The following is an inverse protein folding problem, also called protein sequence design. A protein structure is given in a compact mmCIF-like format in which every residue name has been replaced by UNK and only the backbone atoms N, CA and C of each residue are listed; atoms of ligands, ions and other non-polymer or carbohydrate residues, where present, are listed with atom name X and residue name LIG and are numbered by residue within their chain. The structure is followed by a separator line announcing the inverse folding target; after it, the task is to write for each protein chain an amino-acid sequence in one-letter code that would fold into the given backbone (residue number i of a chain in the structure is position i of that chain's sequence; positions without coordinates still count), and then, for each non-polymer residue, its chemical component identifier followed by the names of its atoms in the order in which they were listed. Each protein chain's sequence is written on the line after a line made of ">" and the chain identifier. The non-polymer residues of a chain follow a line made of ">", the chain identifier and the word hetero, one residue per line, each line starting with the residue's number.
data_IF_093995134901
#
_entry.id   IF_093995134901
#
_cell.length_a   1.000
_cell.length_b   1.000
_cell.length_c   1.000
_cell.angle_alpha   90.00
_cell.angle_beta   90.00
_cell.angle_gamma   90.00
#
_symmetry.space_group_name_H-M   'P 1'
#
loop_
_entity.id
_entity.type
_entity.pdbx_description
1 polymer ?
#
# COMPACT_ATOMS: atom_id res chain seq x y z
N UNK A 1 44.07 9.37 -12.53
CA UNK A 1 43.06 8.61 -12.56
C UNK A 1 41.60 8.24 -11.95
N UNK A 2 41.84 9.53 -11.20
CA UNK A 2 40.41 9.45 -10.41
C UNK A 2 39.33 10.32 -11.67
N UNK A 3 39.38 11.36 -12.14
CA UNK A 3 38.88 11.98 -13.32
C UNK A 3 38.61 11.84 -14.41
N UNK A 4 38.93 10.80 -14.98
CA UNK A 4 39.29 9.19 -16.39
C UNK A 4 37.73 8.22 -16.16
N UNK A 5 37.97 8.13 -14.42
CA UNK A 5 36.69 7.38 -13.87
C UNK A 5 35.13 7.73 -13.92
N UNK A 6 35.16 9.19 -13.33
CA UNK A 6 34.52 9.85 -13.42
C UNK A 6 33.77 10.54 -14.57
N UNK A 7 34.38 10.73 -15.67
CA UNK A 7 33.81 10.69 -16.91
C UNK A 7 33.55 9.88 -17.48
N UNK A 8 34.20 8.55 -17.75
CA UNK A 8 33.68 6.86 -17.97
C UNK A 8 32.44 6.80 -17.82
N UNK A 9 32.47 6.63 -16.25
CA UNK A 9 31.06 6.80 -15.51
C UNK A 9 29.77 8.05 -15.86
N UNK A 10 30.09 8.76 -16.35
CA UNK A 10 29.16 9.93 -16.32
C UNK A 10 28.50 9.95 -17.86
N UNK A 11 29.52 9.05 -19.17
CA UNK A 11 29.37 9.11 -20.01
C UNK A 11 28.55 7.77 -20.06
N UNK A 12 28.88 6.46 -19.88
CA UNK A 12 28.06 5.24 -19.44
C UNK A 12 26.37 5.91 -18.92
N UNK A 13 26.66 6.59 -18.09
CA UNK A 13 25.05 7.01 -17.37
C UNK A 13 24.20 7.63 -18.28
N UNK A 14 25.15 8.45 -18.85
CA UNK A 14 24.39 9.43 -20.02
C UNK A 14 24.07 8.70 -21.26
N UNK A 15 24.77 7.63 -21.73
CA UNK A 15 24.50 6.64 -22.89
C UNK A 15 23.45 5.51 -22.55
N UNK A 16 23.10 5.10 -21.57
CA UNK A 16 22.46 4.51 -20.92
C UNK A 16 20.80 5.16 -20.46
N UNK A 17 21.24 6.45 -20.03
CA UNK A 17 19.40 7.03 -20.16
C UNK A 17 19.63 7.64 -20.98
N UNK A 18 20.28 7.88 -22.64
CA UNK A 18 19.39 8.24 -23.99
C UNK A 18 19.16 6.76 -24.71
N UNK A 19 19.33 5.72 -23.93
CA UNK A 19 19.02 4.38 -24.89
C UNK A 19 17.87 3.56 -24.09
N UNK A 20 17.32 4.36 -23.28
CA UNK A 20 15.83 4.13 -21.82
C UNK A 20 15.31 5.30 -22.46
N UNK A 21 15.56 6.41 -23.14
CA UNK A 21 14.53 7.33 -23.39
C UNK A 21 13.97 6.66 -25.24
N UNK A 22 13.19 6.37 -25.17
CA UNK A 22 12.29 6.18 -26.08
C UNK A 22 11.02 7.23 -26.34
N UNK A 23 11.34 7.05 -27.97
CA UNK A 23 10.65 8.17 -28.48
C UNK A 23 8.63 8.07 -28.29
N UNK A 24 8.25 8.50 -27.62
CA UNK A 24 6.61 8.00 -27.25
C UNK A 24 6.26 8.15 -29.18
N UNK A 25 5.22 6.78 -29.04
CA UNK A 25 4.57 7.07 -30.12
C UNK A 25 3.60 8.90 -30.57
N UNK A 26 2.95 8.79 -31.72
CA UNK A 26 2.51 10.26 -31.66
C UNK A 26 0.76 9.88 -31.29
N UNK A 27 0.59 9.07 -31.22
CA UNK A 27 -1.07 9.33 -30.76
C UNK A 27 -1.10 9.17 -29.17
N UNK A 28 -0.25 8.98 -27.83
CA UNK A 28 -0.32 9.24 -26.70
C UNK A 28 -0.33 10.20 -25.88
N UNK A 29 -1.39 10.27 -24.87
CA UNK A 29 -1.66 12.00 -24.32
C UNK A 29 -0.53 12.10 -23.76
N UNK A 30 -0.37 13.71 -23.62
CA UNK A 30 1.01 14.43 -23.41
C UNK A 30 1.15 14.64 -21.71
N UNK A 31 1.70 15.03 -21.84
CA UNK A 31 3.12 14.67 -20.43
C UNK A 31 4.39 13.93 -20.52
N UNK A 32 5.10 14.30 -19.34
CA UNK A 32 6.45 13.68 -19.55
C UNK A 32 6.75 12.72 -18.86
N UNK A 33 7.21 11.74 -19.05
CA UNK A 33 7.66 10.46 -18.34
C UNK A 33 8.62 10.53 -16.94
N UNK A 34 9.29 11.68 -17.46
CA UNK A 34 10.27 11.67 -16.31
C UNK A 34 11.79 11.29 -15.85
N UNK A 35 12.28 10.74 -15.07
CA UNK A 35 13.32 9.78 -14.78
C UNK A 35 13.42 8.56 -15.55
N UNK A 36 14.45 8.30 -16.08
CA UNK A 36 14.54 6.49 -16.90
C UNK A 36 14.49 5.87 -15.65
N UNK A 37 13.21 4.85 -15.92
CA UNK A 37 12.78 3.77 -14.32
C UNK A 37 11.98 4.10 -13.89
N UNK A 38 12.46 5.32 -12.71
CA UNK A 38 11.48 5.90 -11.31
C UNK A 38 10.33 6.55 -12.16
N UNK A 39 10.41 7.49 -13.06
CA UNK A 39 9.65 8.25 -13.81
C UNK A 39 9.92 9.52 -12.66
N UNK A 40 8.29 9.91 -12.17
CA UNK A 40 8.25 11.16 -11.59
C UNK A 40 7.91 10.59 -10.18
N UNK A 41 7.88 9.09 -9.44
CA UNK A 41 7.84 8.84 -8.38
C UNK A 41 8.10 9.64 -7.40
N UNK A 42 9.50 10.22 -7.17
CA UNK A 42 10.03 10.68 -6.16
C UNK A 42 9.37 11.92 -5.98
N UNK A 43 9.56 12.72 -6.82
CA UNK A 43 8.51 14.30 -6.72
C UNK A 43 7.52 14.08 -6.14
N UNK A 44 6.34 12.56 -6.72
CA UNK A 44 5.09 12.68 -5.76
C UNK A 44 4.75 12.53 -4.93
N UNK A 45 6.09 11.03 -4.22
CA UNK A 45 5.92 10.67 -2.82
C UNK A 45 6.50 12.12 -2.01
N UNK A 46 7.43 12.90 -2.34
CA UNK A 46 7.74 14.27 -1.18
C UNK A 46 6.80 14.86 -1.45
N UNK A 47 5.69 14.87 -2.32
CA UNK A 47 4.17 16.02 -2.44
C UNK A 47 3.99 15.37 -1.41
N UNK A 48 3.19 13.69 -1.53
CA UNK A 48 2.60 13.32 -0.93
C UNK A 48 2.90 12.89 1.07
N UNK A 49 4.77 13.33 1.02
CA UNK A 49 4.93 13.38 2.47
C UNK A 49 4.63 15.24 3.01
N UNK A 50 4.58 16.06 2.21
CA UNK A 50 4.31 17.24 2.70
C UNK A 50 2.79 17.27 2.39
N UNK A 51 2.10 16.66 2.00
CA UNK A 51 0.43 16.69 2.50
C UNK A 51 0.04 17.94 0.69
N UNK A 52 1.26 17.54 -0.40
CA UNK A 52 1.03 18.44 -1.31
C UNK A 52 0.53 17.57 -2.36
N UNK A 53 0.46 16.30 -2.36
CA UNK A 53 -0.21 15.68 -3.61
C UNK A 53 -1.16 15.65 -4.34
N UNK A 54 -2.69 16.02 -3.68
CA UNK A 54 -3.06 17.17 -4.62
C UNK A 54 -2.84 18.15 -5.46
N UNK A 55 -2.31 19.17 -4.79
CA UNK A 55 -1.44 20.51 -5.70
C UNK A 55 -0.60 19.68 -6.78
N UNK A 56 0.50 18.47 -6.52
CA UNK A 56 0.89 18.18 -7.30
C UNK A 56 0.48 17.56 -8.56
N UNK A 57 -0.84 17.09 -8.72
CA UNK A 57 -1.84 16.51 -9.48
C UNK A 57 -2.65 17.73 -10.34
N UNK A 58 -2.46 18.65 -9.37
CA UNK A 58 -3.65 19.60 -9.71
C UNK A 58 -2.78 20.34 -11.02
N UNK A 59 -1.21 20.92 -10.76
CA UNK A 59 -0.68 21.10 -11.56
C UNK A 59 -0.22 20.26 -12.22
N UNK A 60 -0.30 19.27 -12.68
CA UNK A 60 -0.38 18.17 -13.91
C UNK A 60 -1.54 18.68 -14.88
N UNK A 61 -2.75 18.55 -14.42
CA UNK A 61 -3.51 18.98 -14.90
C UNK A 61 -3.42 20.84 -15.33
N UNK A 62 -3.35 21.81 -14.60
CA UNK A 62 -2.90 22.55 -15.66
C UNK A 62 -1.83 23.07 -16.47
N UNK A 63 -1.01 21.76 -16.95
CA UNK A 63 0.37 21.60 -17.61
C UNK A 63 -0.21 21.47 -18.76
N UNK A 64 -0.54 19.83 -18.43
CA UNK A 64 -1.22 18.53 -19.89
C UNK A 64 -2.16 18.26 -20.09
N UNK A 65 -3.57 19.36 -19.07
CA UNK A 65 -4.75 19.10 -19.26
C UNK A 65 -5.66 17.50 -18.43
N UNK A 66 -6.88 17.12 -18.71
CA UNK A 66 -7.26 16.23 -17.49
C UNK A 66 -6.96 15.15 -18.30
N UNK A 67 -6.47 14.80 -18.97
CA UNK A 67 -5.38 13.42 -19.28
C UNK A 67 -4.38 13.49 -19.71
N UNK A 68 -3.67 13.37 -19.12
CA UNK A 68 -1.61 13.15 -19.34
C UNK A 68 -1.57 11.79 -19.50
N UNK A 69 0.02 11.36 -19.74
CA UNK A 69 1.06 10.27 -19.24
C UNK A 69 2.10 10.83 -18.43
N UNK A 70 2.52 9.82 -17.82
CA UNK A 70 3.45 9.68 -16.87
C UNK A 70 4.15 8.49 -16.78
N UNK A 71 5.36 8.42 -15.72
CA UNK A 71 5.58 7.26 -15.34
C UNK A 71 5.58 7.62 -13.27
N UNK A 72 4.95 6.53 -13.03
CA UNK A 72 4.99 6.27 -11.28
C UNK A 72 5.48 4.90 -11.18
N UNK A 73 6.37 4.29 -10.33
CA UNK A 73 6.96 3.24 -9.69
C UNK A 73 7.37 2.45 -10.65
N UNK A 74 8.27 2.95 -11.62
CA UNK A 74 8.37 1.80 -12.60
C UNK A 74 7.45 1.59 -13.96
N UNK A 75 6.06 2.40 -13.99
CA UNK A 75 4.89 1.87 -14.49
C UNK A 75 4.30 2.81 -15.16
N UNK A 76 4.58 2.75 -16.71
CA UNK A 76 3.93 3.91 -17.72
C UNK A 76 2.47 3.90 -17.20
N UNK A 77 2.08 5.31 -16.82
CA UNK A 77 0.59 5.21 -16.50
C UNK A 77 -0.37 6.80 -17.40
N UNK A 78 -1.39 6.44 -17.88
CA UNK A 78 -1.98 7.41 -17.64
C UNK A 78 -2.95 7.92 -16.87
N UNK A 79 -2.55 9.31 -16.49
CA UNK A 79 -3.23 10.03 -15.36
C UNK A 79 -4.93 10.48 -16.12
N UNK A 80 -5.85 10.33 -15.48
CA UNK A 80 -7.38 10.58 -15.97
C UNK A 80 -8.11 11.25 -14.64
N UNK A 81 -8.54 12.42 -14.86
CA UNK A 81 -8.94 13.42 -14.15
C UNK A 81 -10.50 14.25 -14.47
N UNK A 82 -11.07 13.63 -13.75
CA UNK A 82 -13.37 14.45 -13.58
C UNK A 82 -14.02 13.37 -13.93
N UNK A 83 -15.17 13.94 -14.00
CA UNK A 83 -16.47 12.90 -13.83
C UNK A 83 -16.36 11.81 -15.14
N UNK A 84 -16.49 12.39 -16.18
CA UNK A 84 -16.64 11.15 -16.99
C UNK A 84 -15.73 10.14 -16.98
N UNK A 85 -14.01 10.90 -17.19
CA UNK A 85 -13.01 9.66 -16.53
C UNK A 85 -13.80 8.50 -15.47
N UNK A 86 -13.77 9.25 -14.38
CA UNK A 86 -14.13 8.33 -13.15
C UNK A 86 -15.04 7.28 -13.44
N UNK A 87 -16.09 7.68 -14.16
CA UNK A 87 -17.25 6.62 -15.21
C UNK A 87 -16.50 6.30 -16.25
N UNK A 88 -16.27 6.30 -16.63
CA UNK A 88 -15.53 5.43 -17.48
C UNK A 88 -14.17 4.21 -16.80
N UNK A 89 -13.70 5.04 -16.04
CA UNK A 89 -12.44 3.66 -14.98
C UNK A 89 -13.60 2.94 -14.01
N UNK A 90 -14.96 3.04 -13.60
CA UNK A 90 -15.88 2.52 -12.65
C UNK A 90 -16.77 1.57 -13.25
N UNK A 91 -17.05 2.07 -14.47
CA UNK A 91 -18.21 1.07 -15.71
C UNK A 91 -17.61 0.12 -16.60
N UNK A 92 -16.12 0.30 -16.69
CA UNK A 92 -15.21 -0.77 -18.01
C UNK A 92 -15.39 -1.53 -17.53
N UNK A 93 -16.14 -2.87 -18.36
CA UNK A 93 -15.63 -4.26 -18.42
C UNK A 93 -14.36 -4.71 -18.34
N UNK A 94 -14.08 -6.07 -17.55
CA UNK A 94 -12.78 -6.49 -16.63
C UNK A 94 -12.28 -6.72 -17.99
N UNK A 95 -12.77 -6.75 -19.71
CA UNK A 95 -11.74 -7.17 -20.33
C UNK A 95 -10.81 -5.95 -21.46
N UNK A 96 -11.58 -4.50 -20.82
CA UNK A 96 -10.77 -3.52 -21.47
C UNK A 96 -10.19 -2.73 -20.18
N UNK A 97 -10.71 -2.79 -18.41
CA UNK A 97 -9.84 -2.60 -17.95
C UNK A 97 -9.37 -3.24 -16.93
N UNK A 98 -8.62 -3.92 -16.13
CA UNK A 98 -8.41 -4.64 -15.01
C UNK A 98 -7.71 -3.72 -14.20
N UNK A 99 -8.18 -3.74 -12.64
CA UNK A 99 -7.41 -2.80 -11.39
C UNK A 99 -6.18 -3.65 -10.90
N UNK A 100 -5.10 -3.06 -11.40
CA UNK A 100 -3.67 -3.52 -11.09
C UNK A 100 -2.94 -2.64 -10.17
N UNK A 101 -2.17 -3.11 -9.24
CA UNK A 101 -1.77 -2.14 -8.13
C UNK A 101 -0.15 -2.11 -8.82
N UNK A 102 0.72 -1.25 -8.57
CA UNK A 102 2.15 -1.19 -8.55
C UNK A 102 2.68 -2.43 -8.15
N UNK A 103 3.43 -3.14 -9.12
CA UNK A 103 4.31 -4.04 -8.74
C UNK A 103 4.82 -4.39 -7.26
N UNK A 104 5.57 -3.41 -6.42
CA UNK A 104 5.47 -3.24 -4.86
C UNK A 104 4.44 -3.78 -4.39
N UNK A 105 3.07 -3.57 -4.07
CA UNK A 105 2.50 -3.74 -2.99
C UNK A 105 2.22 -5.33 -3.52
N UNK A 106 2.05 -5.81 -4.87
CA UNK A 106 1.91 -7.07 -5.65
C UNK A 106 3.49 -7.96 -4.84
N UNK A 107 3.78 -7.56 -4.64
CA UNK A 107 5.37 -8.67 -4.48
C UNK A 107 5.53 -8.41 -2.71
N UNK A 108 5.02 -7.07 -1.84
CA UNK A 108 4.64 -7.24 -0.38
C UNK A 108 4.00 -8.01 -0.01
N UNK A 109 2.42 -8.07 -0.84
CA UNK A 109 1.43 -8.66 -0.29
C UNK A 109 1.00 -10.14 -0.47
N UNK A 110 1.69 -10.25 -1.67
CA UNK A 110 1.81 -11.46 -2.44
C UNK A 110 0.57 -11.64 -3.40
N UNK A 111 0.62 -12.59 -4.30
CA UNK A 111 -0.15 -12.27 -5.76
C UNK A 111 -1.34 -12.85 -5.24
N UNK A 112 -2.24 -13.26 -4.18
CA UNK A 112 -3.32 -13.83 -3.98
C UNK A 112 -3.69 -12.92 -2.32
N UNK A 113 -3.49 -11.75 -3.15
CA UNK A 113 -4.24 -10.13 -2.41
C UNK A 113 -5.35 -10.24 -3.27
N UNK A 114 -6.14 -9.59 -2.88
CA UNK A 114 -8.06 -8.76 -3.54
C UNK A 114 -7.64 -7.39 -4.20
N UNK A 115 -6.59 -7.15 -3.89
CA UNK A 115 -6.21 -6.03 -5.08
C UNK A 115 -5.47 -6.73 -6.61
N UNK A 116 -5.45 -7.61 -6.50
CA UNK A 116 -4.75 -8.59 -7.60
C UNK A 116 -5.50 -9.56 -7.81
N UNK A 117 -6.20 -10.19 -7.85
CA UNK A 117 -7.09 -11.21 -7.79
C UNK A 117 -8.19 -10.62 -8.85
N UNK A 118 -8.62 -11.14 -9.82
CA UNK A 118 -9.68 -10.86 -11.03
C UNK A 118 -10.66 -11.74 -11.00
N UNK A 119 -11.90 -11.79 -11.59
CA UNK A 119 -12.94 -12.57 -12.14
C UNK A 119 -13.58 -13.37 -11.16
N UNK A 120 -13.75 -14.59 -10.69
CA UNK A 120 -14.60 -15.67 -9.80
C UNK A 120 -13.44 -15.94 -8.40
N UNK A 121 -12.42 -15.85 -8.33
CA UNK A 121 -11.50 -15.41 -7.32
C UNK A 121 -11.49 -14.34 -6.12
N UNK A 122 -11.45 -12.86 -7.31
CA UNK A 122 -11.84 -11.88 -6.64
C UNK A 122 -13.48 -11.76 -5.77
N UNK A 123 -13.96 -12.19 -6.44
CA UNK A 123 -15.23 -12.21 -6.11
C UNK A 123 -15.83 -12.79 -4.69
N UNK A 124 -15.07 -14.47 -5.27
CA UNK A 124 -15.08 -15.16 -4.08
C UNK A 124 -14.17 -14.55 -2.76
N UNK A 125 -13.13 -13.80 -2.46
CA UNK A 125 -13.01 -13.26 -1.36
C UNK A 125 -13.32 -12.03 -0.99
N UNK A 126 -13.60 -11.22 -2.22
CA UNK A 126 -14.49 -9.90 -1.75
C UNK A 126 -15.67 -10.30 -0.85
N UNK A 127 -16.71 -11.30 -1.51
CA UNK A 127 -17.79 -11.52 -0.31
C UNK A 127 -17.32 -12.15 0.75
N UNK A 128 -16.34 -12.77 0.66
CA UNK A 128 -15.55 -13.29 2.32
C UNK A 128 -15.74 -11.84 2.89
N UNK A 129 -14.57 -11.07 2.53
CA UNK A 129 -14.32 -9.66 3.67
C UNK A 129 -15.69 -8.99 3.76
N UNK A 130 -16.91 -9.03 2.97
CA UNK A 130 -17.61 -8.49 3.00
C UNK A 130 -18.88 -9.07 3.97
N UNK A 131 -18.60 -9.89 4.80
CA UNK A 131 -19.45 -11.21 5.45
C UNK A 131 -18.80 -10.29 7.10
N UNK A 132 -17.80 -9.69 7.33
CA UNK A 132 -17.25 -9.46 8.34
C UNK A 132 -17.84 -7.80 8.30
N UNK A 133 -18.45 -7.45 7.58
CA UNK A 133 -18.76 -5.92 7.38
C UNK A 133 -20.56 -5.83 7.23
N UNK A 134 -20.86 -7.03 7.66
CA UNK A 134 -22.53 -7.05 7.61
C UNK A 134 -22.95 -6.14 9.07
N UNK A 135 -23.88 -5.42 8.73
CA UNK A 135 -24.80 -4.77 10.09
C UNK A 135 -24.79 -5.81 11.01
N UNK A 136 -25.09 -6.87 11.57
CA UNK A 136 -25.50 -7.87 11.98
C UNK A 136 -24.09 -8.19 12.80
N UNK A 137 -22.84 -7.94 12.33
CA UNK A 137 -21.59 -8.80 12.12
C UNK A 137 -21.12 -7.31 13.17
N UNK A 138 -21.19 -6.05 12.50
CA UNK A 138 -20.51 -5.01 12.95
C UNK A 138 -21.38 -4.52 14.25
N UNK A 139 -22.79 -4.79 14.33
CA UNK A 139 -23.20 -4.62 16.22
C UNK A 139 -22.54 -5.55 16.92
N UNK A 140 -21.74 -6.36 16.80
CA UNK A 140 -21.08 -7.42 17.89
C UNK A 140 -19.87 -6.73 17.94
N UNK A 141 -19.06 -6.22 16.90
CA UNK A 141 -18.43 -5.53 17.17
C UNK A 141 -18.22 -4.23 18.30
N UNK A 142 -19.16 -3.84 17.99
CA UNK A 142 -19.46 -2.34 19.12
C UNK A 142 -18.96 -2.27 20.46
N UNK A 143 -18.96 -3.37 21.25
CA UNK A 143 -18.51 -3.52 22.60
C UNK A 143 -17.16 -3.60 22.37
N UNK A 144 -16.30 -4.83 21.63
CA UNK A 144 -14.56 -4.52 21.80
C UNK A 144 -14.10 -3.56 21.27
N UNK A 145 -14.84 -3.12 20.11
CA UNK A 145 -14.38 -1.39 19.90
C UNK A 145 -14.09 -0.30 21.20
N UNK A 146 -15.20 -0.24 21.70
CA UNK A 146 -15.32 0.65 22.97
C UNK A 146 -14.23 0.18 23.84
N UNK A 147 -14.17 -1.19 24.57
CA UNK A 147 -13.42 -1.57 25.25
C UNK A 147 -11.80 -1.26 24.83
N UNK A 148 -11.72 -1.69 23.28
CA UNK A 148 -9.82 -0.84 23.20
C UNK A 148 -10.02 0.66 23.05
N UNK A 149 -10.90 1.34 22.87
CA UNK A 149 -11.40 2.64 22.66
C UNK A 149 -10.32 3.24 23.86
N UNK A 150 -11.82 3.28 25.05
CA UNK A 150 -11.49 3.64 26.61
C UNK A 150 -9.96 2.67 26.82
N UNK A 151 -9.94 2.19 27.09
CA UNK A 151 -8.62 1.82 27.08
C UNK A 151 -7.24 2.27 26.52
N UNK A 152 -7.48 2.41 25.19
CA UNK A 152 -6.23 3.30 24.62
C UNK A 152 -6.34 5.22 24.66
N UNK A 153 -7.40 5.36 25.22
CA UNK A 153 -7.24 6.91 25.84
C UNK A 153 -7.06 6.58 27.34
N UNK A 154 -7.67 5.81 28.23
CA UNK A 154 -6.53 5.80 29.28
C UNK A 154 -5.51 5.70 29.39
N UNK A 155 -4.78 4.73 29.03
CA UNK A 155 -3.09 4.37 28.62
C UNK A 155 -2.17 5.54 27.87
N UNK A 156 -2.70 6.29 27.04
CA UNK A 156 -2.27 7.24 25.95
C UNK A 156 -2.26 9.03 26.02
N UNK A 157 -3.88 8.91 26.23
CA UNK A 157 -4.18 10.59 26.31
C UNK A 157 -4.79 11.16 27.99
N UNK A 158 -4.95 10.28 28.58
CA UNK A 158 -5.37 10.65 30.08
C UNK A 158 -4.09 10.94 30.73
N UNK A 159 -4.29 12.41 31.32
CA UNK A 159 -2.81 12.86 32.25
C UNK A 159 -1.94 13.30 31.56
N UNK A 160 -2.49 13.83 29.95
CA UNK A 160 -1.21 14.10 29.13
C UNK A 160 -1.21 15.72 28.56
N UNK A 161 -0.39 16.79 28.88
CA UNK A 161 -0.93 17.98 28.54
C UNK A 161 -0.68 17.69 27.01
N UNK A 162 -0.11 17.09 25.87
CA UNK A 162 0.44 17.20 24.76
C UNK A 162 0.65 15.53 24.15
N UNK A 163 -0.86 14.99 23.21
CA UNK A 163 -0.77 14.51 22.53
C UNK A 163 0.05 14.08 21.05
N UNK A 164 0.73 12.92 20.42
CA UNK A 164 0.72 13.21 19.31
C UNK A 164 -0.09 12.26 18.52
N UNK A 165 -1.21 12.89 18.25
CA UNK A 165 -2.37 12.15 17.87
C UNK A 165 -2.21 10.95 16.68
N UNK A 166 -1.81 11.69 15.19
CA UNK A 166 -1.53 10.42 14.56
C UNK A 166 -1.17 9.24 14.39
N UNK A 167 0.24 8.98 15.00
CA UNK A 167 0.94 7.86 15.99
C UNK A 167 -0.53 6.86 16.93
N UNK A 168 -0.62 7.68 17.84
CA UNK A 168 -1.97 7.29 18.92
C UNK A 168 -2.90 6.53 18.03
N UNK A 169 -3.68 7.32 17.01
CA UNK A 169 -4.90 6.96 15.93
C UNK A 169 -4.50 5.49 15.44
N UNK A 170 -3.21 5.75 14.99
CA UNK A 170 -3.04 4.28 13.80
C UNK A 170 -2.16 3.07 14.71
N UNK A 171 -1.46 3.18 16.22
CA UNK A 171 -1.51 2.31 17.15
C UNK A 171 -3.25 1.77 17.50
N UNK A 172 -4.25 2.52 17.37
CA UNK A 172 -5.70 2.49 18.03
C UNK A 172 -6.18 1.11 16.97
N UNK A 173 -6.02 1.83 15.59
CA UNK A 173 -6.52 1.65 14.59
C UNK A 173 -6.91 0.04 14.07
N UNK A 174 -4.88 -0.40 14.55
CA UNK A 174 -3.89 -1.75 14.39
C UNK A 174 -4.68 -2.06 15.43
N UNK A 175 -4.93 -2.04 16.72
CA UNK A 175 -5.11 -2.48 17.87
C UNK A 175 -7.00 -3.20 18.05
N UNK A 176 -7.57 -2.34 16.95
CA UNK A 176 -8.71 -2.41 17.25
C UNK A 176 -8.61 -3.80 16.09
N UNK A 177 -8.13 -3.81 14.99
CA UNK A 177 -7.66 -5.05 14.01
C UNK A 177 -7.79 -6.17 14.38
N UNK A 178 -6.63 -6.32 15.14
CA UNK A 178 -6.14 -7.73 15.65
C UNK A 178 -6.92 -7.90 16.42
N UNK A 179 -7.55 -7.04 17.33
CA UNK A 179 -8.76 -7.39 18.39
C UNK A 179 -9.90 -8.31 17.82
N UNK A 180 -10.58 -7.57 16.53
CA UNK A 180 -11.68 -8.22 15.83
C UNK A 180 -11.51 -9.18 14.77
N UNK A 181 -10.33 -9.22 14.28
CA UNK A 181 -10.19 -10.17 12.66
C UNK A 181 -9.42 -11.20 13.51
N UNK A 182 -7.92 -10.64 14.19
CA UNK A 182 -6.96 -12.32 14.65
C UNK A 182 -7.14 -12.68 15.92
N UNK A 183 -8.06 -11.98 16.44
CA UNK A 183 -8.77 -12.51 17.79
C UNK A 183 -7.29 -12.62 18.86
N UNK A 184 -6.86 -11.42 18.81
CA UNK A 184 -5.07 -11.10 19.12
C UNK A 184 -5.55 -10.35 20.51
N UNK A 185 -5.27 -10.07 21.51
CA UNK A 185 -5.54 -9.37 23.22
C UNK A 185 -4.36 -8.85 23.29
N UNK A 186 -4.35 -8.04 24.46
CA UNK A 186 -3.05 -7.63 24.80
C UNK A 186 -1.99 -8.31 25.04
N UNK A 187 -0.98 -8.69 23.98
CA UNK A 187 0.07 -10.04 24.44
C UNK A 187 1.67 -9.44 22.99
N UNK A 188 2.71 -9.60 23.53
CA UNK A 188 3.92 -9.05 23.21
C UNK A 188 3.60 -9.26 21.40
N UNK A 189 3.26 -10.12 21.35
CA UNK A 189 2.52 -10.47 19.52
C UNK A 189 2.58 -9.50 18.80
N UNK A 190 1.11 -8.12 19.26
CA UNK A 190 0.24 -7.68 18.84
C UNK A 190 1.13 -6.59 18.52
N UNK A 191 2.36 -5.95 19.33
CA UNK A 191 3.13 -4.98 19.50
C UNK A 191 4.19 -5.40 17.94
N UNK A 192 4.37 -6.88 18.07
CA UNK A 192 5.55 -7.22 17.11
C UNK A 192 5.04 -6.84 15.59
N UNK A 193 3.73 -7.26 15.68
CA UNK A 193 2.80 -7.45 14.27
C UNK A 193 2.17 -5.53 13.64
N UNK A 194 2.57 -4.88 14.61
CA UNK A 194 1.98 -3.62 14.70
C UNK A 194 3.39 -2.68 13.82
N UNK A 195 4.77 -2.90 14.28
CA UNK A 195 5.61 -2.97 13.78
C UNK A 195 6.13 -3.25 12.81
N UNK A 196 6.06 -4.57 12.36
CA UNK A 196 5.95 -5.49 10.94
C UNK A 196 5.14 -4.87 9.93
N UNK A 197 3.60 -4.75 10.55
CA UNK A 197 2.71 -3.85 9.42
C UNK A 197 3.02 -2.73 8.84
N UNK A 198 3.94 -1.99 10.09
CA UNK A 198 4.31 -0.30 9.78
C UNK A 198 5.34 -0.70 8.53
N UNK A 199 6.12 -1.03 8.87
CA UNK A 199 7.28 -1.36 8.01
C UNK A 199 7.05 -1.89 6.58
N UNK A 200 6.06 -2.76 6.43
CA UNK A 200 5.23 -3.30 5.34
C UNK A 200 4.96 -1.99 4.75
N UNK A 201 3.99 -0.99 5.27
CA UNK A 201 3.17 -0.15 4.68
C UNK A 201 4.45 0.71 4.11
N UNK A 202 5.44 0.89 4.35
CA UNK A 202 6.80 2.01 4.18
C UNK A 202 7.15 1.81 2.84
N UNK A 203 6.55 0.37 2.04
CA UNK A 203 7.40 -0.20 0.80
C UNK A 203 6.22 -0.51 0.27
N UNK A 204 4.78 -0.20 0.29
CA UNK A 204 3.69 -0.22 -0.73
C UNK A 204 3.56 0.38 -1.91
N UNK A 205 4.35 2.01 -1.48
CA UNK A 205 4.00 2.70 -2.53
C UNK A 205 6.00 2.88 -2.67
N UNK A 206 6.70 2.40 -3.35
CA UNK A 206 7.98 2.59 -3.47
C UNK A 206 8.39 1.81 -5.07
N UNK A 207 9.63 2.33 -5.33
CA UNK A 207 10.14 1.75 -6.75
C UNK A 207 10.52 0.54 -5.99
N UNK A 208 10.53 -0.50 -7.18
CA UNK A 208 10.42 -2.24 -6.46
C UNK A 208 11.46 -2.55 -6.47
N UNK A 209 12.57 -2.12 -5.94
CA UNK A 209 14.25 -2.09 -6.27
C UNK A 209 14.75 -3.06 -4.61
N UNK A 210 15.13 -4.33 -5.51
CA UNK A 210 15.02 -5.06 -4.36
C UNK A 210 16.84 -5.05 -3.37
N UNK A 211 17.02 -3.98 -3.09
CA UNK A 211 18.60 -4.09 -2.37
C UNK A 211 18.03 -3.83 -0.79
N UNK A 212 19.14 -3.74 -0.26
CA UNK A 212 19.37 -4.24 1.67
C UNK A 212 19.13 -2.72 2.37
N UNK A 213 19.16 -1.96 1.27
CA UNK A 213 18.85 -0.64 2.27
C UNK A 213 17.86 0.32 1.79
N UNK A 214 17.15 -0.48 1.00
CA UNK A 214 15.41 0.20 -0.03
C UNK A 214 14.51 0.00 1.46
N UNK A 215 13.70 0.83 0.85
CA UNK A 215 12.54 0.58 2.14
C UNK A 215 12.06 -0.75 1.55
N UNK A 216 11.49 -0.76 0.04
CA UNK A 216 11.12 -2.38 -0.51
C UNK A 216 11.97 -3.23 -0.07
N UNK A 217 13.02 -3.32 -0.13
CA UNK A 217 13.83 -4.91 0.85
C UNK A 217 13.16 -5.19 2.04
N UNK A 218 13.39 -4.15 2.34
CA UNK A 218 12.59 -4.47 4.34
C UNK A 218 11.26 -4.64 4.36
N UNK A 219 10.30 -4.00 4.02
CA UNK A 219 8.56 -4.26 3.68
C UNK A 219 8.60 -5.76 2.94
N UNK A 220 9.73 -5.79 2.20
CA UNK A 220 9.35 -7.81 1.59
C UNK A 220 9.83 -8.61 3.09
N UNK A 221 11.04 -8.22 3.79
CA UNK A 221 11.06 -8.98 5.06
C UNK A 221 10.00 -9.00 6.38
N UNK A 222 9.43 -7.98 6.38
CA UNK A 222 8.34 -7.75 7.49
C UNK A 222 7.53 -8.33 6.82
N UNK A 223 6.99 -8.69 5.93
CA UNK A 223 5.88 -9.03 4.95
C UNK A 223 6.04 -10.68 5.40
N UNK A 224 7.35 -11.14 5.36
CA UNK A 224 7.94 -12.24 5.11
C UNK A 224 7.31 -13.15 7.29
N UNK A 225 7.84 -11.95 7.81
CA UNK A 225 7.60 -12.08 9.49
C UNK A 225 6.41 -12.29 9.56
N UNK A 226 5.44 -11.62 9.08
CA UNK A 226 3.66 -11.13 8.89
C UNK A 226 3.36 -12.16 8.75
N UNK A 227 3.31 -13.20 7.92
CA UNK A 227 3.06 -14.40 7.23
C UNK A 227 3.45 -15.24 7.91
N UNK A 228 4.27 -15.93 8.51
CA UNK A 228 5.10 -16.67 9.55
C UNK A 228 3.76 -16.13 10.75
N UNK A 229 3.82 -15.39 11.57
CA UNK A 229 3.08 -15.15 12.78
C UNK A 229 1.90 -15.16 12.21
N UNK A 230 0.99 -14.88 10.97
CA UNK A 230 -0.31 -15.28 10.84
C UNK A 230 -0.29 -16.40 10.34
N UNK A 231 0.25 -17.44 10.16
CA UNK A 231 0.28 -19.06 9.68
C UNK A 231 0.29 -19.66 11.45
N UNK A 232 1.33 -19.18 12.11
CA UNK A 232 0.87 -19.64 13.82
C UNK A 232 -0.15 -19.35 13.89
N UNK A 233 -0.67 -18.37 14.11
CA UNK A 233 -1.94 -18.19 14.59
C UNK A 233 -3.13 -18.98 14.12
N UNK A 234 -2.96 -18.79 12.74
CA UNK A 234 -4.45 -20.12 12.15
C UNK A 234 -4.11 -21.19 12.18
N UNK A 235 -2.48 -21.48 12.77
CA UNK A 235 -2.63 -23.21 13.35
C UNK A 235 -2.87 -23.70 14.47
N UNK A 236 -2.32 -22.36 15.49
CA UNK A 236 -3.38 -22.19 16.70
C UNK A 236 -4.69 -22.54 16.97
N UNK A 237 -5.40 -21.53 16.39
CA UNK A 237 -6.94 -21.70 16.07
C UNK A 237 -7.35 -22.70 15.32
N UNK A 238 -6.85 -23.50 14.27
CA UNK A 238 -7.50 -24.92 14.08
C UNK A 238 -7.51 -25.92 14.99
N UNK A 239 -6.08 -25.69 15.95
CA UNK A 239 -5.64 -26.62 16.96
C UNK A 239 -7.06 -26.57 17.85
N UNK A 240 -7.39 -24.94 18.32
CA UNK A 240 -8.39 -24.77 19.49
C UNK A 240 -10.19 -25.52 18.89
N UNK A 241 -10.05 -25.47 17.96
CA UNK A 241 -11.36 -26.02 16.94
C UNK A 241 -11.34 -27.16 16.89
N UNK A 242 -10.45 -28.37 16.75
CA UNK A 242 -10.64 -29.67 16.79
C UNK A 242 -10.55 -29.84 18.74
N UNK A 243 -9.88 -29.20 19.32
CA UNK A 243 -10.33 -29.70 21.03
C UNK A 243 -11.58 -29.07 21.28
N UNK A 244 -12.55 -28.52 20.04
CA UNK A 244 -14.16 -27.98 20.81
C UNK A 244 -13.41 -27.10 21.88
N UNK A 245 -12.26 -25.96 22.06
CA UNK A 245 -12.02 -24.81 23.10
C UNK A 245 -12.56 -23.50 22.24
N UNK A 246 -12.64 -23.97 20.69
CA UNK A 246 -13.10 -22.42 20.27
C UNK A 246 -14.35 -23.01 19.38
N UNK A 247 -15.30 -21.94 19.27
CA UNK A 247 -16.94 -21.97 18.42
C UNK A 247 -16.61 -21.44 17.27
N UNK A 248 -17.03 -21.92 15.78
CA UNK A 248 -16.57 -21.24 14.70
C UNK A 248 -17.11 -19.82 14.65
#
# INVERSE_FOLDING_TARGET
>A
MEPLIYLTSLLLILSLFLLVTKRSPKNLPPGSMGLPIIGQSLSFLQAMRANKGEQWLQERIKKYGPISKLNLFGTPTVFLHGQAANKFIYTCDDNTLVSRQPVSVRRICGDRNIFELTGNDHKCIRAAIGSFLKVEVLKKYVGKMDKEIRMHLHMHWHGKEEVKVMPKMKTLTFNIICSLILGIEQEPRRDVLAELFQEMMEGMLSVPVNFPFTRFNRSLRAAAKTRAIIMDLIAEKRMALQEKRASP
#
